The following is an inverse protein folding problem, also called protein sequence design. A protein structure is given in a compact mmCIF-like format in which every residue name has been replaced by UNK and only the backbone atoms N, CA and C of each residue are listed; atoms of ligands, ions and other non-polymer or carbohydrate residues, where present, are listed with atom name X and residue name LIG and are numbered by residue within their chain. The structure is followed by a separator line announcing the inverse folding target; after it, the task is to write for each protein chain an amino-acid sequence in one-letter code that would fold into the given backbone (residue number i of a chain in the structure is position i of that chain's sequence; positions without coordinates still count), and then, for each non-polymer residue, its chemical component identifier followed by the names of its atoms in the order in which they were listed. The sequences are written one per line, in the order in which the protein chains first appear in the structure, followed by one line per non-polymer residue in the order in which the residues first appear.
data_IF_189711221875
#
_entry.id   IF_189711221875
#
_cell.length_a   1.000
_cell.length_b   1.000
_cell.length_c   1.000
_cell.angle_alpha   90.00
_cell.angle_beta   90.00
_cell.angle_gamma   90.00
#
_symmetry.space_group_name_H-M   'P 1'
#
loop_
_entity.id
_entity.type
_entity.pdbx_description
1 polymer ?
#
# COMPACT_ATOMS: atom_id res chain seq x y z
N UNK A 1 -8.54 33.88 -9.28
CA UNK A 1 -9.94 33.18 -9.15
C UNK A 1 -9.79 31.52 -8.49
N UNK A 2 -10.15 31.31 -7.17
CA UNK A 2 -9.56 30.22 -6.37
C UNK A 2 -9.47 29.00 -6.60
N UNK A 3 -8.57 28.56 -6.67
CA UNK A 3 -8.40 26.45 -6.81
C UNK A 3 -9.00 25.48 -6.11
N UNK A 4 -10.03 25.52 -5.81
CA UNK A 4 -10.53 24.80 -4.89
C UNK A 4 -9.44 23.78 -4.09
N UNK A 5 -9.38 23.60 -2.86
CA UNK A 5 -8.42 22.67 -2.18
C UNK A 5 -9.25 21.25 -1.73
N UNK A 6 -8.72 20.54 -2.57
CA UNK A 6 -8.52 18.88 -2.67
C UNK A 6 -8.54 17.98 -1.41
N UNK A 7 -8.57 19.17 -0.24
CA UNK A 7 -8.18 18.48 1.04
C UNK A 7 -9.65 17.50 1.53
N UNK A 8 -11.31 17.86 1.28
CA UNK A 8 -11.80 17.04 1.38
C UNK A 8 -11.77 15.55 0.62
N UNK A 9 -11.06 15.75 -0.89
CA UNK A 9 -11.56 14.24 -1.63
C UNK A 9 -9.98 13.58 -0.79
N UNK A 10 -8.89 14.22 -0.17
CA UNK A 10 -7.87 13.54 0.77
C UNK A 10 -8.41 12.80 1.56
N UNK A 11 -8.97 13.63 2.59
CA UNK A 11 -9.38 13.13 3.86
C UNK A 11 -10.94 11.74 3.43
N UNK A 12 -12.11 12.07 2.54
CA UNK A 12 -12.48 10.84 2.35
C UNK A 12 -11.64 9.75 1.93
N UNK A 13 -10.48 9.42 1.13
CA UNK A 13 -9.52 8.69 0.50
C UNK A 13 -9.09 8.20 1.48
N UNK A 14 -8.80 9.31 2.76
CA UNK A 14 -7.84 8.16 3.77
C UNK A 14 -8.97 7.77 4.92
N UNK A 15 -10.11 7.84 5.29
CA UNK A 15 -11.05 7.58 5.91
C UNK A 15 -11.69 5.94 4.66
N UNK A 16 -11.86 5.90 4.00
CA UNK A 16 -11.97 5.21 3.19
C UNK A 16 -10.87 4.07 3.12
N UNK A 17 -10.28 4.28 2.97
CA UNK A 17 -8.59 3.66 3.49
C UNK A 17 -8.66 2.94 4.86
N UNK A 18 -9.04 3.49 5.62
CA UNK A 18 -9.01 3.34 6.95
C UNK A 18 -10.18 2.27 7.36
N UNK A 19 -10.90 2.92 6.80
CA UNK A 19 -12.77 1.93 7.52
C UNK A 19 -12.66 0.47 6.44
N UNK A 20 -11.60 0.62 5.34
CA UNK A 20 -11.55 -0.26 4.67
C UNK A 20 -10.81 -1.35 5.19
N UNK A 21 -9.56 -0.91 5.42
CA UNK A 21 -8.65 -1.74 5.83
C UNK A 21 -9.02 -2.19 7.23
N UNK A 22 -9.35 -1.54 8.17
CA UNK A 22 -9.88 -1.72 9.64
C UNK A 22 -11.09 -3.10 9.39
N UNK A 23 -12.26 -2.69 8.51
CA UNK A 23 -12.82 -3.80 7.87
C UNK A 23 -12.12 -5.00 8.06
N UNK A 24 -11.44 -5.21 6.90
CA UNK A 24 -10.53 -6.49 6.87
C UNK A 24 -9.87 -6.91 7.46
N UNK A 25 -9.25 -6.16 8.31
CA UNK A 25 -8.51 -6.73 9.61
C UNK A 25 -9.88 -6.95 10.79
N UNK A 26 -10.71 -6.65 11.02
CA UNK A 26 -11.84 -6.99 11.90
C UNK A 26 -12.11 -8.61 11.28
N UNK A 27 -12.60 -8.47 10.43
CA UNK A 27 -13.35 -9.80 9.67
C UNK A 27 -12.02 -11.08 9.80
N UNK A 28 -11.00 -10.72 9.14
CA UNK A 28 -9.98 -11.41 9.07
C UNK A 28 -9.51 -11.59 10.70
N UNK A 29 -9.80 -11.23 12.22
CA UNK A 29 -9.73 -11.75 13.36
C UNK A 29 -11.10 -12.28 13.95
N UNK A 30 -12.18 -11.69 13.28
CA UNK A 30 -13.86 -12.27 13.49
C UNK A 30 -13.27 -13.70 13.23
N UNK A 31 -12.77 -13.75 11.78
CA UNK A 31 -13.52 -15.28 11.36
C UNK A 31 -12.28 -15.88 12.14
N UNK A 32 -10.84 -15.63 12.40
CA UNK A 32 -9.75 -16.87 13.21
C UNK A 32 -10.44 -16.89 14.70
N UNK A 33 -10.91 -16.11 14.83
CA UNK A 33 -11.68 -16.18 16.45
C UNK A 33 -12.56 -17.48 16.18
N UNK A 34 -13.47 -17.36 15.40
CA UNK A 34 -14.63 -18.18 15.00
C UNK A 34 -14.16 -19.53 15.12
N UNK A 35 -13.09 -19.48 14.12
CA UNK A 35 -12.44 -20.84 13.84
C UNK A 35 -11.58 -21.67 14.72
N UNK A 36 -10.89 -20.72 15.43
CA UNK A 36 -10.18 -21.41 16.87
C UNK A 36 -10.97 -21.42 17.77
N UNK A 37 -12.16 -21.77 18.07
CA UNK A 37 -13.23 -22.26 18.84
C UNK A 37 -12.19 -23.25 19.74
N UNK A 38 -11.81 -23.26 21.05
CA UNK A 38 -11.29 -24.79 21.72
C UNK A 38 -12.36 -25.72 22.10
N UNK A 39 -12.74 -26.49 20.95
CA UNK A 39 -13.37 -27.86 21.00
C UNK A 39 -14.02 -28.19 20.07
N UNK A 40 -14.40 -27.67 18.85
CA UNK A 40 -14.16 -28.42 17.28
C UNK A 40 -12.85 -28.43 16.97
N UNK A 41 -12.97 -29.63 16.51
CA UNK A 41 -12.08 -29.82 15.62
C UNK A 41 -11.55 -29.34 14.13
N UNK A 42 -10.68 -28.80 13.93
CA UNK A 42 -10.94 -28.12 12.54
C UNK A 42 -10.49 -29.16 11.23
N UNK A 43 -12.16 -29.45 10.78
CA UNK A 43 -11.48 -30.46 9.22
C UNK A 43 -10.41 -29.47 8.29
N UNK A 44 -9.78 -30.61 8.08
CA UNK A 44 -8.37 -30.02 6.52
C UNK A 44 -9.40 -29.12 6.10
N UNK A 45 -10.41 -29.29 5.71
CA UNK A 45 -10.99 -28.93 4.14
C UNK A 45 -11.00 -26.94 5.11
N UNK A 46 -11.52 -27.13 6.31
CA UNK A 46 -11.85 -25.58 7.02
C UNK A 46 -10.57 -25.01 6.63
N UNK A 47 -9.18 -25.53 7.21
CA UNK A 47 -7.92 -25.09 7.71
C UNK A 47 -7.28 -24.43 6.01
N UNK A 48 -7.70 -25.76 4.76
CA UNK A 48 -7.39 -25.17 3.14
C UNK A 48 -8.12 -23.77 2.85
N UNK A 49 -9.46 -23.51 3.66
CA UNK A 49 -9.81 -22.33 2.80
C UNK A 49 -9.56 -21.37 3.77
N UNK A 50 -9.44 -21.04 4.87
CA UNK A 50 -9.00 -19.85 5.67
C UNK A 50 -7.54 -19.33 4.69
N UNK A 51 -6.62 -20.33 5.03
CA UNK A 51 -5.32 -20.50 4.27
C UNK A 51 -5.45 -19.76 2.76
N UNK A 52 -6.14 -20.52 2.17
CA UNK A 52 -6.36 -20.11 0.43
C UNK A 52 -7.14 -18.73 0.76
N UNK A 53 -7.93 -17.68 1.56
CA UNK A 53 -8.65 -17.12 1.70
C UNK A 53 -7.92 -15.57 2.23
N UNK A 54 -6.73 -16.16 3.47
CA UNK A 54 -5.49 -15.53 4.02
C UNK A 54 -5.15 -14.77 2.91
N UNK A 55 -4.19 -15.92 2.16
CA UNK A 55 -3.54 -15.74 0.91
C UNK A 55 -3.67 -14.60 -0.26
N UNK A 56 -5.28 -15.28 -0.80
CA UNK A 56 -5.99 -13.77 -1.85
C UNK A 56 -6.60 -12.43 -1.57
N UNK A 57 -6.75 -12.37 0.36
CA UNK A 57 -6.57 -10.79 0.46
C UNK A 57 -5.07 -9.99 0.80
N UNK A 58 -3.87 -11.24 0.77
CA UNK A 58 -2.46 -10.36 0.85
C UNK A 58 -2.49 -10.18 -0.04
N UNK A 59 -2.40 -11.21 -1.33
CA UNK A 59 -2.32 -11.06 -2.51
C UNK A 59 -3.14 -9.53 -3.20
N UNK A 60 -3.99 -9.17 -3.34
CA UNK A 60 -5.19 -8.07 -3.64
C UNK A 60 -4.72 -6.97 -2.69
N UNK A 61 -4.05 -7.37 -1.36
CA UNK A 61 -3.88 -6.03 -0.98
C UNK A 61 -2.30 -5.99 -1.42
N UNK A 62 -1.44 -6.78 -1.27
CA UNK A 62 -0.14 -6.40 -1.85
C UNK A 62 -0.12 -5.87 -3.63
N UNK A 63 -0.58 -5.86 -4.78
CA UNK A 63 -0.53 -5.63 -5.80
C UNK A 63 -0.80 -4.19 -5.96
N UNK A 64 -2.07 -3.33 -4.95
CA UNK A 64 -2.06 -2.12 -4.91
C UNK A 64 -0.68 -1.27 -4.64
N UNK A 65 -0.29 -1.83 -3.19
CA UNK A 65 1.16 -1.61 -3.05
C UNK A 65 2.46 -1.54 -4.00
N UNK A 66 2.61 -2.40 -4.55
CA UNK A 66 3.39 -2.36 -5.36
C UNK A 66 2.93 -1.78 -6.51
N UNK A 67 2.04 -1.62 -7.27
CA UNK A 67 1.40 -0.42 -8.57
C UNK A 67 1.96 1.24 -7.91
N UNK A 68 1.35 1.25 -6.64
CA UNK A 68 1.22 2.80 -6.02
C UNK A 68 3.45 2.96 -5.81
N UNK A 69 4.25 1.70 -5.13
CA UNK A 69 5.14 1.95 -5.16
C UNK A 69 5.92 2.02 -6.14
N UNK A 70 6.02 1.34 -7.45
CA UNK A 70 6.35 1.73 -8.90
C UNK A 70 5.61 2.89 -9.46
N UNK A 71 4.46 3.40 -9.42
CA UNK A 71 4.21 4.90 -9.63
C UNK A 71 5.41 6.09 -8.61
N UNK A 72 5.59 5.72 -7.43
CA UNK A 72 6.46 6.69 -6.69
C UNK A 72 8.13 6.43 -7.03
N UNK A 73 7.97 5.41 -7.29
CA UNK A 73 9.62 5.23 -7.72
C UNK A 73 9.54 6.49 -9.47
N UNK A 74 9.02 5.78 -10.13
CA UNK A 74 8.90 6.42 -11.56
C UNK A 74 9.16 8.00 -11.10
N UNK A 75 7.80 8.36 -10.32
CA UNK A 75 8.33 10.02 -10.09
C UNK A 75 9.44 10.61 -9.52
N UNK A 76 9.86 9.44 -8.68
CA UNK A 76 12.05 10.22 -8.06
C UNK A 76 12.19 9.86 -9.19
N UNK A 77 12.30 8.87 -9.93
CA UNK A 77 13.30 8.80 -11.39
C UNK A 77 12.95 10.12 -12.11
N UNK A 78 11.91 10.55 -12.11
CA UNK A 78 11.80 11.84 -12.87
C UNK A 78 12.33 13.07 -12.52
N UNK A 79 12.59 13.19 -10.90
CA UNK A 79 12.73 14.10 -10.68
C UNK A 79 14.52 13.93 -10.68
N UNK A 80 14.98 13.21 -10.91
CA UNK A 80 16.48 12.84 -10.84
C UNK A 80 16.89 13.10 -12.20
N UNK A 81 16.08 12.97 -13.09
CA UNK A 81 16.18 13.17 -14.21
C UNK A 81 16.38 14.43 -14.43
N UNK A 82 15.49 14.97 -14.58
CA UNK A 82 15.10 16.34 -14.65
C UNK A 82 15.64 17.03 -13.81
N UNK A 83 16.34 16.65 -12.42
CA UNK A 83 16.59 18.10 -11.46
C UNK A 83 15.66 18.58 -11.02
N UNK A 84 14.38 18.35 -11.07
CA UNK A 84 13.46 19.16 -10.99
C UNK A 84 12.34 18.63 -9.91
N UNK A 85 12.07 19.48 -8.75
CA UNK A 85 10.74 18.85 -8.01
C UNK A 85 9.94 20.54 -7.95
N UNK A 86 8.84 20.07 -8.71
CA UNK A 86 7.91 19.14 -9.05
C UNK A 86 8.49 18.76 -10.61
N UNK A 87 8.40 17.40 -11.19
CA UNK A 87 8.92 17.21 -12.49
C UNK A 87 8.08 17.75 -13.63
N UNK A 88 8.00 18.42 -14.70
CA UNK A 88 7.71 18.72 -15.75
C UNK A 88 6.75 18.06 -16.26
N UNK A 89 5.37 18.71 -17.01
CA UNK A 89 4.49 17.88 -17.18
C UNK A 89 3.28 17.44 -16.61
N UNK A 90 3.64 17.04 -15.24
CA UNK A 90 2.96 16.98 -13.85
C UNK A 90 1.63 17.53 -13.48
N UNK A 91 1.13 18.90 -14.07
CA UNK A 91 0.42 20.06 -13.74
C UNK A 91 0.11 20.75 -12.22
N UNK A 92 1.50 20.31 -11.77
CA UNK A 92 1.59 21.09 -10.53
C UNK A 92 1.38 22.76 -10.63
N UNK A 93 0.49 22.69 -9.14
CA UNK A 93 0.22 24.62 -9.41
C UNK A 93 1.24 25.32 -9.77
N UNK A 94 1.26 26.33 -10.38
CA UNK A 94 2.09 27.85 -10.44
C UNK A 94 2.43 28.37 -9.07
N UNK A 95 1.92 28.03 -8.01
CA UNK A 95 2.46 28.62 -6.82
C UNK A 95 3.38 27.49 -5.86
N UNK A 96 3.81 26.26 -6.29
CA UNK A 96 4.50 25.34 -5.69
C UNK A 96 6.05 26.11 -6.05
N UNK A 97 7.09 26.24 -4.98
CA UNK A 97 8.14 26.73 -5.09
C UNK A 97 9.02 25.53 -5.35
N UNK A 98 9.27 25.67 -7.33
CA UNK A 98 10.58 24.97 -7.57
C UNK A 98 12.01 24.66 -7.21
N UNK A 99 12.26 23.53 -6.53
CA UNK A 99 13.34 23.03 -6.56
C UNK A 99 14.59 22.68 -7.34
N UNK A 100 15.10 23.35 -8.30
CA UNK A 100 16.62 23.09 -9.22
C UNK A 100 17.47 22.25 -8.27
N UNK A 101 18.02 21.40 -8.82
CA UNK A 101 19.77 20.82 -8.57
C UNK A 101 20.04 20.07 -7.68
N UNK A 102 21.09 19.83 -7.22
CA UNK A 102 21.14 18.60 -6.10
C UNK A 102 19.99 18.75 -5.08
N UNK A 103 19.19 19.42 -4.77
CA UNK A 103 18.28 19.42 -3.35
C UNK A 103 17.41 18.58 -4.18
N UNK A 104 16.75 18.77 -5.54
CA UNK A 104 15.93 18.01 -5.93
C UNK A 104 16.21 16.37 -6.47
N UNK A 105 17.26 16.39 -6.40
CA UNK A 105 17.96 15.33 -6.83
C UNK A 105 17.89 13.82 -5.40
N UNK A 106 18.07 14.74 -4.11
CA UNK A 106 18.05 14.12 -2.94
C UNK A 106 16.51 14.31 -2.33
N UNK A 107 15.63 14.66 -3.49
CA UNK A 107 14.14 14.65 -2.71
C UNK A 107 13.87 13.70 -3.69
N UNK A 108 14.31 13.48 -5.17
CA UNK A 108 13.97 11.98 -6.26
C UNK A 108 14.36 10.88 -5.28
N UNK A 109 15.94 10.78 -4.57
CA UNK A 109 16.09 9.45 -4.07
C UNK A 109 15.60 8.93 -2.99
N UNK A 110 15.11 9.88 -2.12
CA UNK A 110 13.68 10.20 -0.62
C UNK A 110 12.54 9.35 -1.75
N UNK A 111 11.94 10.10 -2.71
CA UNK A 111 10.88 9.42 -3.61
C UNK A 111 10.98 8.12 -3.86
N UNK A 112 11.85 7.61 -4.98
CA UNK A 112 12.47 6.68 -5.02
C UNK A 112 12.76 5.45 -3.84
N UNK A 113 13.24 5.85 -3.01
CA UNK A 113 13.35 5.46 -2.06
C UNK A 113 12.17 4.80 -1.34
N UNK A 114 11.17 5.61 -1.28
CA UNK A 114 9.64 5.08 -0.53
C UNK A 114 9.11 4.42 -1.32
N UNK A 115 9.46 4.75 -2.80
CA UNK A 115 8.63 3.58 -3.73
C UNK A 115 9.30 2.05 -3.62
N UNK A 116 10.61 2.21 -3.34
CA UNK A 116 10.93 0.77 -3.29
C UNK A 116 10.40 0.15 -2.09
N UNK A 117 10.70 0.66 -0.64
CA UNK A 117 9.77 0.25 0.11
C UNK A 117 8.43 -0.29 0.00
N UNK A 118 7.64 0.80 -0.24
CA UNK A 118 6.21 0.06 -0.77
C UNK A 118 6.33 -1.05 -1.34
N UNK A 119 7.05 -1.32 -2.58
CA UNK A 119 6.82 -2.39 -3.71
C UNK A 119 7.63 -3.73 -2.58
N UNK A 120 8.47 -3.15 -2.04
CA UNK A 120 9.05 -4.32 -1.01
C UNK A 120 8.00 -5.07 0.30
N UNK A 121 7.40 -4.51 0.90
CA UNK A 121 6.42 -4.22 1.55
C UNK A 121 4.90 -5.23 0.76
N UNK A 122 4.72 -4.74 -0.37
CA UNK A 122 3.78 -5.37 -1.17
C UNK A 122 3.72 -6.54 -1.94
N UNK A 123 5.19 -7.21 -1.86
CA UNK A 123 5.45 -8.03 -2.29
C UNK A 123 5.57 -9.62 -1.16
N UNK A 124 5.84 -8.76 0.28
CA UNK A 124 5.87 -9.55 1.60
C UNK A 124 4.74 -9.70 2.10
N UNK A 125 3.42 -9.04 1.64
CA UNK A 125 2.32 -8.98 2.16
C UNK A 125 1.75 -11.01 1.97
N UNK A 126 2.02 -11.28 0.07
CA UNK A 126 1.90 -12.29 0.04
C UNK A 126 2.59 -14.21 0.87
N UNK A 127 3.86 -13.24 0.84
CA UNK A 127 4.62 -14.85 1.97
C UNK A 127 4.75 -14.65 3.03
N UNK A 128 4.28 -13.82 3.28
CA UNK A 128 3.91 -13.57 4.97
C UNK A 128 2.55 -14.14 5.37
N UNK A 129 1.57 -13.72 4.68
CA UNK A 129 0.11 -14.38 4.46
C UNK A 129 0.45 -16.03 4.37
N UNK A 130 1.36 -16.15 3.47
CA UNK A 130 1.15 -17.67 3.04
C UNK A 130 2.04 -18.63 4.39
N UNK A 131 3.30 -17.76 5.03
CA UNK A 131 3.76 -18.48 6.28
C UNK A 131 2.74 -18.16 7.55
N UNK A 132 1.89 -17.51 7.65
CA UNK A 132 1.00 -17.87 8.75
C UNK A 132 0.08 -18.69 8.64
N UNK A 133 -0.22 -19.24 7.25
CA UNK A 133 -1.38 -20.19 6.66
C UNK A 133 -0.62 -21.42 7.38
N UNK A 134 0.32 -21.58 7.14
CA UNK A 134 1.54 -22.86 7.59
C UNK A 134 1.15 -23.12 8.64
N UNK A 135 1.33 -22.18 9.64
CA UNK A 135 1.26 -21.70 11.63
C UNK A 135 -0.01 -22.23 11.77
N UNK A 136 -0.43 -22.22 11.37
CA UNK A 136 -2.56 -22.24 11.67
C UNK A 136 -2.88 -24.09 11.48
N UNK A 137 -2.03 -25.03 11.29
CA UNK A 137 -2.18 -26.09 11.52
C UNK A 137 -1.98 -27.05 12.78
#
# INVERSE_FOLDING_TARGET
MMKSSNRPFLLVLLVTLLVFGGALVYFTMEYLSQVTQPGIPLTESTGHQIRMLLLVVTILAGMPAVGMGAYVMYLGARIRLTQQWPPPGMGFGAELPVMLGDRATLVGWGVTGLGFVLVVCGLLLPVVGWKFGNIVQ
#
